data_IF_292999437528
#
_entry.id   IF_292999437528
#
_cell.length_a   1.000
_cell.length_b   1.000
_cell.length_c   1.000
_cell.angle_alpha   90.00
_cell.angle_beta   90.00
_cell.angle_gamma   90.00
#
_symmetry.space_group_name_H-M   'P 1'
#
loop_
_entity.id
_entity.type
_entity.pdbx_description
1 polymer ?
#
# COMPACT_ATOMS: atom_id res chain seq x y z
N UNK A 1 22.05 -11.16 6.63
CA UNK A 1 20.69 -11.65 6.17
C UNK A 1 20.09 -11.06 4.85
N UNK A 2 20.33 -12.05 4.00
CA UNK A 2 19.74 -11.37 2.61
C UNK A 2 17.85 -12.47 3.37
N UNK A 3 17.52 -10.85 3.08
CA UNK A 3 15.92 -11.18 2.92
C UNK A 3 15.37 -11.71 1.92
N UNK A 4 15.49 -12.93 1.49
CA UNK A 4 14.82 -13.64 0.13
C UNK A 4 13.37 -12.85 0.10
N UNK A 5 12.84 -12.10 -1.03
CA UNK A 5 12.29 -11.14 -1.35
C UNK A 5 10.54 -11.95 -1.25
N UNK A 6 10.91 -13.66 -0.51
CA UNK A 6 9.37 -14.03 -0.46
C UNK A 6 8.67 -13.55 1.15
N UNK A 7 9.53 -12.40 1.57
CA UNK A 7 8.64 -11.78 2.99
C UNK A 7 7.39 -10.79 2.17
N UNK A 8 7.78 -10.13 0.81
CA UNK A 8 6.57 -9.63 0.33
C UNK A 8 5.71 -10.37 -0.67
N UNK A 9 4.47 -10.87 0.34
CA UNK A 9 3.26 -11.82 -0.34
C UNK A 9 2.89 -10.58 -1.91
N UNK A 10 3.65 -11.39 -3.50
CA UNK A 10 2.67 -10.92 -4.41
C UNK A 10 2.00 -11.61 -4.85
N UNK A 11 0.97 -11.27 -4.60
CA UNK A 11 -0.04 -11.55 -4.23
C UNK A 11 -1.00 -11.24 -5.55
N UNK A 12 -1.24 -12.61 -6.29
CA UNK A 12 -2.27 -12.59 -7.98
C UNK A 12 -3.68 -12.78 -7.57
N UNK A 13 -4.52 -12.80 -8.03
CA UNK A 13 -5.99 -13.23 -7.94
C UNK A 13 -6.12 -13.30 -9.32
N UNK A 14 -6.94 -14.11 -10.00
CA UNK A 14 -7.87 -14.65 -10.68
C UNK A 14 -9.31 -14.46 -9.98
N UNK A 15 -10.07 -13.60 -10.72
CA UNK A 15 -11.96 -14.54 -10.38
C UNK A 15 -12.05 -14.67 -12.03
N UNK A 16 -12.96 -15.88 -11.50
CA UNK A 16 -13.67 -16.23 -12.75
C UNK A 16 -15.32 -16.73 -12.23
N UNK A 17 -16.52 -16.68 -13.05
CA UNK A 17 -17.16 -16.31 -12.56
C UNK A 17 -18.04 -15.70 -13.26
N UNK A 18 -19.67 -16.00 -13.33
CA UNK A 18 -20.66 -15.45 -13.84
C UNK A 18 -20.86 -13.87 -13.19
N UNK A 19 -20.42 -13.51 -12.24
CA UNK A 19 -20.41 -12.32 -11.17
C UNK A 19 -19.01 -11.44 -10.78
N UNK A 20 -18.44 -11.83 -11.71
CA UNK A 20 -16.51 -11.64 -11.61
C UNK A 20 -16.78 -9.84 -11.91
N UNK A 21 -17.14 -9.25 -12.57
CA UNK A 21 -17.55 -8.11 -12.84
C UNK A 21 -17.72 -7.44 -11.47
N UNK A 22 -18.48 -7.81 -10.63
CA UNK A 22 -18.78 -6.96 -9.77
C UNK A 22 -17.52 -6.67 -8.14
N UNK A 23 -16.46 -7.78 -8.46
CA UNK A 23 -15.33 -7.17 -8.14
C UNK A 23 -15.02 -6.00 -8.12
N UNK A 24 -14.96 -5.02 -9.56
CA UNK A 24 -14.28 -3.91 -10.10
C UNK A 24 -15.47 -2.59 -9.01
N UNK A 25 -15.95 -3.21 -8.21
CA UNK A 25 -17.35 -2.15 -7.69
C UNK A 25 -16.88 -2.32 -5.83
N UNK A 26 -15.78 -3.08 -5.55
CA UNK A 26 -15.44 -3.40 -4.00
C UNK A 26 -14.27 -2.37 -3.96
N UNK A 27 -14.58 -2.10 -2.41
CA UNK A 27 -13.55 -0.85 -1.44
C UNK A 27 -12.23 -2.07 -2.16
N UNK A 28 -12.08 -3.20 -1.42
CA UNK A 28 -10.64 -4.20 -1.73
C UNK A 28 -10.01 -3.94 -2.94
N UNK A 29 -10.30 -3.18 -3.94
CA UNK A 29 -9.52 -3.21 -5.20
C UNK A 29 -8.45 -1.55 -5.00
N UNK A 30 -8.90 -0.77 -4.08
CA UNK A 30 -8.21 0.35 -3.43
C UNK A 30 -6.50 -0.70 -3.03
N UNK A 31 -6.50 -1.53 -3.31
CA UNK A 31 -5.20 -2.38 -2.35
C UNK A 31 -5.06 -3.25 -3.40
N UNK A 32 -5.27 -3.91 -4.26
CA UNK A 32 -4.91 -4.69 -5.07
C UNK A 32 -4.70 -4.66 -6.55
N UNK A 33 -3.70 -4.05 -6.91
CA UNK A 33 -3.00 -3.89 -8.36
C UNK A 33 -2.99 -5.32 -9.22
N UNK A 34 -2.89 -6.48 -8.63
CA UNK A 34 -2.49 -7.44 -9.26
C UNK A 34 -3.62 -8.46 -9.50
N UNK A 35 -4.76 -8.22 -10.63
CA UNK A 35 -6.22 -8.25 -10.44
C UNK A 35 -6.39 -8.97 -11.81
N UNK A 36 -6.79 -10.04 -12.63
CA UNK A 36 -7.51 -10.37 -13.64
C UNK A 36 -8.69 -11.42 -13.32
N UNK A 37 -9.54 -10.87 -13.92
CA UNK A 37 -11.11 -11.29 -13.70
C UNK A 37 -11.03 -11.95 -15.35
N UNK A 38 -11.74 -13.36 -15.29
CA UNK A 38 -11.76 -14.07 -16.73
C UNK A 38 -13.41 -13.74 -16.92
N UNK A 39 -13.29 -13.27 -17.96
CA UNK A 39 -15.24 -13.75 -18.89
C UNK A 39 -15.27 -14.91 -20.07
N UNK A 40 -16.24 -15.49 -19.92
CA UNK A 40 -16.05 -16.36 -21.11
C UNK A 40 -16.94 -15.66 -22.41
N UNK A 41 -16.33 -15.42 -23.18
CA UNK A 41 -17.57 -15.33 -24.63
C UNK A 41 -17.75 -16.22 -25.74
N UNK A 42 -19.12 -16.65 -25.28
CA UNK A 42 -19.46 -17.91 -26.17
C UNK A 42 -19.83 -17.65 -27.50
N UNK A 43 -19.53 -16.73 -27.65
CA UNK A 43 -19.40 -16.23 -29.55
C UNK A 43 -18.49 -16.75 -30.39
N UNK A 44 -17.35 -16.70 -29.91
CA UNK A 44 -16.08 -16.81 -30.04
C UNK A 44 -15.07 -17.99 -29.38
N UNK A 45 -15.61 -18.69 -28.51
CA UNK A 45 -15.39 -19.46 -28.00
C UNK A 45 -13.84 -19.03 -27.47
N UNK A 46 -13.94 -17.96 -26.41
CA UNK A 46 -12.57 -17.06 -26.02
C UNK A 46 -12.86 -16.86 -24.94
N UNK A 47 -11.97 -16.15 -23.73
CA UNK A 47 -11.89 -15.75 -22.63
C UNK A 47 -11.62 -14.52 -22.93
N UNK A 48 -12.00 -13.51 -22.19
CA UNK A 48 -11.38 -11.85 -21.86
C UNK A 48 -10.67 -11.90 -20.58
N UNK A 49 -9.83 -11.62 -20.74
CA UNK A 49 -9.14 -11.49 -19.65
C UNK A 49 -8.98 -9.72 -19.76
N UNK A 50 -9.46 -9.42 -18.12
CA UNK A 50 -10.11 -7.94 -17.82
C UNK A 50 -9.11 -7.55 -16.69
N UNK A 51 -8.65 -6.43 -16.75
CA UNK A 51 -8.25 -6.42 -15.00
C UNK A 51 -8.41 -4.69 -15.05
N UNK A 52 -7.79 -4.12 -14.00
CA UNK A 52 -8.20 -2.41 -13.70
C UNK A 52 -7.38 -1.61 -13.73
N UNK A 53 -6.89 -0.38 -13.76
CA UNK A 53 -6.16 0.92 -14.16
C UNK A 53 -5.99 1.31 -12.78
N UNK A 54 -5.31 0.52 -11.86
CA UNK A 54 -4.92 0.53 -10.49
C UNK A 54 -3.55 1.89 -10.48
N UNK A 55 -3.81 2.42 -9.86
CA UNK A 55 -2.60 3.85 -9.63
C UNK A 55 -3.61 5.29 -10.20
N UNK A 56 -4.86 5.45 -10.40
CA UNK A 56 -5.53 6.49 -10.74
C UNK A 56 -6.86 7.18 -9.43
N UNK A 57 -6.49 7.48 -8.62
CA UNK A 57 -7.54 7.92 -7.54
C UNK A 57 -8.99 7.64 -8.57
N UNK A 58 -9.27 8.38 -9.54
CA UNK A 58 -10.76 8.44 -10.26
C UNK A 58 -10.68 7.41 -11.06
N UNK A 59 -9.76 6.39 -11.37
CA UNK A 59 -9.88 5.58 -12.71
C UNK A 59 -9.62 3.69 -12.04
N UNK A 60 -9.52 3.90 -10.97
CA UNK A 60 -8.57 2.53 -10.15
C UNK A 60 -9.79 1.42 -10.64
N UNK A 61 -11.02 2.08 -10.49
CA UNK A 61 -11.89 1.12 -10.64
C UNK A 61 -12.35 0.66 -12.49
N UNK A 62 -11.61 1.60 -13.26
CA UNK A 62 -12.15 1.39 -14.75
C UNK A 62 -11.46 0.11 -15.12
N UNK A 63 -12.08 -0.48 -16.02
CA UNK A 63 -12.11 -1.64 -16.54
C UNK A 63 -11.21 -1.92 -17.59
N UNK A 64 -10.00 -2.51 -17.94
CA UNK A 64 -9.32 -2.50 -18.84
C UNK A 64 -8.95 -3.99 -19.43
N UNK A 65 -9.59 -4.22 -20.81
CA UNK A 65 -9.58 -5.63 -21.67
C UNK A 65 -7.65 -5.60 -21.69
N UNK A 66 -7.05 -7.06 -21.14
CA UNK A 66 -5.83 -6.99 -20.99
C UNK A 66 -5.48 -8.25 -21.93
N UNK A 67 -5.93 -9.26 -22.40
CA UNK A 67 -5.73 -9.88 -23.62
C UNK A 67 -7.29 -10.98 -23.85
N UNK A 68 -6.96 -11.81 -24.53
CA UNK A 68 -8.34 -12.24 -25.27
C UNK A 68 -7.85 -14.03 -25.21
N UNK A 69 -7.98 -14.66 -24.45
CA UNK A 69 -7.57 -16.39 -24.42
C UNK A 69 -8.31 -17.43 -25.39
N UNK A 70 -8.00 -17.75 -27.03
CA UNK A 70 -9.00 -18.76 -27.44
C UNK A 70 -8.07 -20.12 -26.70
N UNK A 71 -9.44 -20.90 -26.92
CA UNK A 71 -9.53 -22.08 -26.40
C UNK A 71 -9.07 -23.06 -27.42
N UNK A 72 -9.68 -23.14 -28.36
CA UNK A 72 -9.30 -23.78 -29.60
C UNK A 72 -7.79 -24.29 -30.36
N UNK A 73 -7.17 -23.33 -29.60
CA UNK A 73 -5.72 -23.06 -30.02
C UNK A 73 -4.91 -22.78 -29.12
N UNK A 74 -5.15 -22.45 -27.85
CA UNK A 74 -4.40 -22.12 -26.65
C UNK A 74 -3.47 -20.85 -26.80
N UNK A 75 -3.95 -19.84 -27.43
CA UNK A 75 -2.96 -19.03 -27.51
C UNK A 75 -3.78 -18.03 -26.65
N UNK A 76 -2.64 -16.58 -26.56
CA UNK A 76 -3.38 -15.12 -26.73
C UNK A 76 -3.66 -14.12 -27.99
N UNK A 77 -4.34 -13.44 -28.30
CA UNK A 77 -4.63 -12.54 -28.89
C UNK A 77 -3.49 -11.07 -29.00
N UNK A 78 -3.01 -11.10 -27.84
CA UNK A 78 -2.14 -9.80 -28.22
C UNK A 78 -0.54 -10.61 -27.10
N UNK A 79 -0.69 -11.47 -26.51
CA UNK A 79 0.31 -11.60 -25.72
C UNK A 79 0.95 -11.24 -24.32
N UNK A 80 -0.16 -10.45 -23.71
CA UNK A 80 0.12 -9.18 -22.60
C UNK A 80 0.55 -9.75 -21.46
N UNK A 81 1.22 -9.51 -20.40
CA UNK A 81 1.46 -9.87 -19.39
C UNK A 81 0.07 -9.66 -18.54
N UNK A 82 -0.29 -10.78 -17.98
CA UNK A 82 -1.63 -10.85 -17.11
C UNK A 82 -1.57 -9.94 -15.88
N UNK A 83 -0.25 -9.66 -15.37
CA UNK A 83 -0.17 -8.80 -14.33
C UNK A 83 0.68 -7.73 -14.45
N UNK A 84 0.56 -6.67 -15.88
CA UNK A 84 1.33 -5.76 -15.61
C UNK A 84 1.57 -5.08 -14.30
N UNK A 85 3.19 -4.19 -14.74
CA UNK A 85 3.29 -3.28 -13.93
C UNK A 85 2.95 -2.28 -13.20
N UNK A 86 2.33 -2.09 -12.19
CA UNK A 86 0.92 -1.10 -11.97
C UNK A 86 1.59 -0.33 -10.80
N UNK A 87 2.71 -0.71 -10.26
CA UNK A 87 3.45 -0.10 -9.00
C UNK A 87 4.25 0.87 -9.37
N UNK A 88 5.45 0.90 -10.42
CA UNK A 88 6.79 1.67 -10.55
C UNK A 88 5.92 3.33 -10.89
N UNK A 89 4.69 3.21 -11.26
CA UNK A 89 3.98 4.56 -11.08
C UNK A 89 2.57 4.50 -11.14
N UNK A 90 2.23 5.16 -9.93
CA UNK A 90 1.01 5.66 -9.65
C UNK A 90 0.35 6.96 -10.02
N UNK A 91 0.28 7.14 -10.99
CA UNK A 91 -0.05 8.11 -11.93
C UNK A 91 -0.79 9.76 -10.72
N UNK A 92 -0.25 9.84 -10.14
CA UNK A 92 -0.19 11.02 -8.76
C UNK A 92 -1.63 10.61 -7.67
N UNK A 93 -1.65 8.85 -7.54
CA UNK A 93 -2.65 8.25 -6.62
C UNK A 93 -2.22 8.97 -5.25
N UNK A 94 -3.61 9.22 -4.46
CA UNK A 94 -2.89 9.71 -3.15
C UNK A 94 -2.34 8.51 -1.99
N UNK A 95 -1.33 9.29 -1.14
CA UNK A 95 -1.03 7.99 -0.37
C UNK A 95 -1.31 8.85 0.67
N UNK A 96 -1.99 7.96 1.31
CA UNK A 96 -2.95 8.70 3.16
C UNK A 96 -1.68 8.08 4.28
N UNK A 97 -1.00 9.38 4.67
CA UNK A 97 0.56 9.69 5.70
C UNK A 97 -0.13 9.99 7.00
N UNK A 98 0.38 8.94 8.01
CA UNK A 98 0.00 9.05 9.48
C UNK A 98 1.42 9.89 9.85
N UNK A 99 1.63 10.58 10.73
CA UNK A 99 2.70 11.01 11.38
C UNK A 99 1.91 11.99 12.16
N UNK A 100 3.14 12.62 13.29
CA UNK A 100 3.41 13.40 14.41
C UNK A 100 4.44 13.94 14.61
N UNK A 101 4.85 15.19 15.03
CA UNK A 101 6.12 15.62 15.91
C UNK A 101 6.72 15.12 16.56
N UNK A 102 7.51 14.46 16.39
CA UNK A 102 8.84 13.39 16.65
C UNK A 102 10.12 13.51 16.43
N UNK A 103 10.91 14.65 17.00
CA UNK A 103 12.50 15.00 16.49
C UNK A 103 13.59 13.96 17.04
N UNK A 104 14.50 13.61 15.58
CA UNK A 104 14.21 14.34 14.58
C UNK A 104 13.65 13.47 13.48
N UNK A 105 13.46 12.64 13.56
CA UNK A 105 12.64 11.89 12.81
C UNK A 105 11.82 12.27 11.88
N UNK A 106 10.41 12.87 12.34
CA UNK A 106 9.38 13.46 11.56
C UNK A 106 8.90 14.99 12.17
N UNK A 107 8.60 15.97 11.55
CA UNK A 107 8.79 17.28 12.23
C UNK A 107 7.40 17.99 11.40
N UNK A 108 6.02 18.18 11.72
CA UNK A 108 5.58 18.28 11.37
C UNK A 108 5.47 20.39 10.59
N UNK A 109 5.13 20.14 9.12
CA UNK A 109 5.13 21.40 8.36
C UNK A 109 3.79 22.60 8.68
N UNK A 110 3.96 23.58 8.53
CA UNK A 110 2.63 24.29 8.45
C UNK A 110 1.68 23.80 7.03
N UNK A 111 2.07 23.04 6.31
CA UNK A 111 1.50 22.54 5.06
C UNK A 111 2.24 20.89 4.63
N UNK A 112 1.62 19.94 3.79
CA UNK A 112 2.49 19.11 3.28
C UNK A 112 3.58 19.53 2.71
N UNK A 113 4.11 19.83 2.33
CA UNK A 113 5.69 20.83 1.64
C UNK A 113 6.47 20.88 2.54
N UNK A 114 5.66 21.39 3.97
CA UNK A 114 7.14 22.28 5.19
C UNK A 114 7.19 21.01 6.05
N UNK A 115 6.38 19.50 6.11
CA UNK A 115 7.26 18.30 6.87
C UNK A 115 8.69 18.17 6.70
N UNK A 116 9.52 17.80 7.56
CA UNK A 116 10.83 17.44 7.36
C UNK A 116 11.28 16.47 8.91
N UNK A 117 12.01 16.22 8.77
CA UNK A 117 13.03 15.04 9.65
C UNK A 117 13.79 13.87 8.82
N UNK A 118 13.82 12.67 9.44
CA UNK A 118 15.06 11.64 8.53
C UNK A 118 14.08 11.02 7.85
N UNK A 119 12.79 10.29 8.93
CA UNK A 119 12.31 9.52 7.89
C UNK A 119 10.85 10.30 7.11
N UNK A 120 10.59 11.30 7.33
CA UNK A 120 9.76 12.17 6.26
C UNK A 120 10.18 12.41 4.77
N UNK A 121 11.86 12.99 5.08
CA UNK A 121 12.64 12.50 3.82
C UNK A 121 12.09 11.57 2.93
N UNK A 122 12.69 10.34 3.62
CA UNK A 122 12.31 8.95 3.06
C UNK A 122 11.12 8.79 2.10
N UNK A 123 10.00 9.24 3.02
CA UNK A 123 8.57 9.25 1.99
C UNK A 123 8.44 10.62 1.06
N UNK A 124 8.74 11.37 1.17
CA UNK A 124 9.08 12.26 -0.09
C UNK A 124 9.78 11.56 -0.87
N UNK A 125 10.70 10.86 -0.52
CA UNK A 125 11.80 10.35 -1.95
C UNK A 125 10.94 8.73 -2.42
N UNK A 126 10.18 8.40 -1.48
CA UNK A 126 9.22 7.19 -2.20
C UNK A 126 8.08 7.51 -2.93
N UNK A 127 7.54 8.83 -2.51
CA UNK A 127 6.31 9.27 -3.12
C UNK A 127 6.73 9.98 -4.57
N UNK A 128 8.08 10.64 -4.70
CA UNK A 128 8.60 10.99 -5.99
C UNK A 128 8.80 9.73 -6.87
N UNK A 129 9.83 8.65 -6.36
CA UNK A 129 9.57 7.60 -6.68
C UNK A 129 8.78 6.80 -7.82
N UNK A 130 7.28 6.74 -7.05
CA UNK A 130 6.39 5.98 -7.37
C UNK A 130 5.68 6.81 -7.74
N UNK A 131 5.51 8.47 -8.31
CA UNK A 131 4.85 9.36 -8.81
C UNK A 131 3.39 8.91 -8.08
N UNK A 132 3.55 9.30 -6.36
CA UNK A 132 2.65 9.53 -5.88
C UNK A 132 1.84 11.35 -5.50
N UNK A 133 0.98 11.32 -4.61
CA UNK A 133 0.62 12.50 -4.08
C UNK A 133 0.58 12.64 -2.56
N UNK A 134 1.42 13.06 -1.58
CA UNK A 134 1.62 13.11 -0.56
C UNK A 134 0.07 14.15 -0.09
N UNK A 135 -0.22 12.64 1.07
CA UNK A 135 -1.57 13.55 1.70
C UNK A 135 -1.80 13.20 3.27
N UNK A 136 -1.37 13.71 3.98
CA UNK A 136 -0.89 14.33 5.60
C UNK A 136 -1.34 13.80 6.19
N UNK A 137 -1.65 13.15 7.22
CA UNK A 137 -3.02 13.22 8.63
C UNK A 137 -2.11 13.41 9.66
N UNK A 138 -2.10 14.38 10.10
CA UNK A 138 -1.90 14.84 11.64
C UNK A 138 -2.28 13.73 12.76
N UNK A 139 -1.42 12.43 13.39
CA UNK A 139 -1.85 12.01 14.34
C UNK A 139 -1.93 13.30 15.66
N UNK A 140 -3.40 12.59 16.37
CA UNK A 140 -3.47 13.43 17.37
C UNK A 140 -3.00 12.87 18.99
N UNK A 141 -3.52 13.35 20.26
CA UNK A 141 -2.85 13.05 21.23
C UNK A 141 -2.23 11.89 21.73
N UNK A 142 -3.18 10.78 21.04
CA UNK A 142 -2.76 9.49 20.89
C UNK A 142 -1.22 8.89 20.71
N UNK A 143 -0.67 9.51 19.47
CA UNK A 143 0.56 9.50 19.21
C UNK A 143 0.59 8.31 18.27
N UNK A 144 1.38 7.31 19.55
CA UNK A 144 1.94 6.09 18.57
C UNK A 144 0.63 5.04 18.89
N UNK A 145 -0.19 5.67 19.69
CA UNK A 145 -1.13 4.95 19.92
C UNK A 145 -1.10 2.86 20.52
N UNK A 146 -1.61 1.81 19.87
CA UNK A 146 -1.64 0.81 20.22
C UNK A 146 -2.83 -0.10 19.75
N UNK A 147 -2.95 -1.03 19.53
CA UNK A 147 -3.70 -2.25 18.45
C UNK A 147 -4.59 -2.89 20.00
N UNK A 148 -5.44 -3.44 19.96
CA UNK A 148 -5.92 -4.22 20.74
C UNK A 148 -6.36 -5.63 20.68
N UNK A 149 -6.58 -6.81 21.43
CA UNK A 149 -7.22 -8.03 20.80
C UNK A 149 -8.61 -7.90 19.76
N UNK A 150 -9.40 -7.11 20.59
CA UNK A 150 -10.64 -6.62 20.06
C UNK A 150 -10.47 -6.08 18.38
N UNK A 151 -9.76 -6.25 17.97
CA UNK A 151 -9.42 -5.45 16.05
C UNK A 151 -9.91 -4.13 16.60
N UNK A 152 -9.40 -3.01 17.23
CA UNK A 152 -9.68 -2.10 17.46
C UNK A 152 -8.02 -1.16 18.11
N UNK A 153 -8.19 0.07 17.78
CA UNK A 153 -6.79 0.85 17.72
C UNK A 153 -6.78 2.49 17.95
N UNK A 154 -5.77 2.73 18.44
CA UNK A 154 -5.24 4.27 18.59
C UNK A 154 -4.46 4.89 18.14
N UNK A 155 -4.03 6.34 17.84
CA UNK A 155 -3.12 6.85 17.53
C UNK A 155 -2.83 5.84 16.15
N UNK A 156 -1.07 6.22 16.16
CA UNK A 156 -0.83 6.28 14.67
C UNK A 156 -1.41 4.41 14.16
N UNK A 157 -1.17 3.92 14.83
CA UNK A 157 -1.43 2.52 15.06
C UNK A 157 -2.79 1.93 14.40
N UNK A 158 -3.45 2.61 15.54
CA UNK A 158 -5.28 2.68 14.93
C UNK A 158 -5.34 3.34 13.67
N UNK A 159 -5.11 4.16 13.38
CA UNK A 159 -5.09 5.12 11.70
C UNK A 159 -4.79 4.26 10.93
N UNK A 160 -4.21 3.29 10.99
CA UNK A 160 -3.02 2.38 9.93
C UNK A 160 -4.37 1.24 10.06
N UNK A 161 -4.88 0.51 11.21
CA UNK A 161 -5.46 -0.52 11.63
C UNK A 161 -7.26 -0.45 10.64
N UNK A 162 -7.34 1.31 11.12
CA UNK A 162 -8.83 1.41 10.55
C UNK A 162 -8.82 1.88 8.56
N UNK A 163 -7.66 1.72 7.90
CA UNK A 163 -7.10 2.21 6.98
C UNK A 163 -7.42 3.64 6.61
N UNK A 164 -7.46 4.63 7.48
CA UNK A 164 -7.82 5.97 7.93
C UNK A 164 -6.42 6.43 7.14
N UNK A 165 -4.93 5.63 6.73
CA UNK A 165 -4.04 6.12 6.74
C UNK A 165 -2.97 4.87 5.84
N UNK A 166 -2.58 4.97 5.38
CA UNK A 166 -1.66 3.89 4.45
C UNK A 166 -0.81 3.35 5.06
N UNK A 167 0.43 4.87 5.55
CA UNK A 167 1.70 4.61 5.86
C UNK A 167 1.65 5.20 6.96
N UNK A 168 2.33 4.60 7.86
CA UNK A 168 2.48 5.53 9.54
C UNK A 168 4.20 5.61 9.52
N UNK A 169 4.64 6.81 9.77
CA UNK A 169 5.82 7.12 10.84
C UNK A 169 5.97 8.05 11.90
N UNK A 170 7.32 7.47 12.45
CA UNK A 170 7.11 8.76 13.48
C UNK A 170 8.06 7.92 14.95
N UNK A 171 9.09 7.00 14.14
CA UNK A 171 10.06 6.24 14.57
C UNK A 171 9.18 4.82 15.72
N UNK A 172 8.51 4.37 14.66
CA UNK A 172 7.95 3.31 15.10
C UNK A 172 8.64 1.94 15.20
N UNK A 173 8.48 1.39 16.34
CA UNK A 173 9.23 0.13 16.59
C UNK A 173 8.36 -0.98 16.08
N UNK A 174 9.18 -1.96 15.70
CA UNK A 174 9.14 -3.32 14.94
C UNK A 174 8.44 -3.99 16.48
N UNK A 175 7.52 -3.98 16.70
CA UNK A 175 6.92 -4.99 18.07
C UNK A 175 6.23 -5.82 17.51
N UNK A 176 6.39 -7.07 18.42
CA UNK A 176 6.01 -8.43 17.85
C UNK A 176 4.80 -8.47 17.43
N UNK A 177 3.47 -8.30 18.64
CA UNK A 177 2.26 -8.19 18.99
C UNK A 177 1.92 -7.63 17.49
N UNK A 178 2.01 -6.87 16.99
CA UNK A 178 1.38 -5.64 15.93
C UNK A 178 1.99 -6.52 14.48
N UNK A 179 2.05 -7.47 14.63
CA UNK A 179 2.78 -8.18 13.10
C UNK A 179 1.18 -8.70 12.83
N UNK A 180 0.61 -9.23 13.95
CA UNK A 180 -0.56 -9.87 13.37
C UNK A 180 -1.92 -8.98 13.14
N UNK A 181 -1.31 -8.05 13.09
CA UNK A 181 -2.49 -6.66 12.49
C UNK A 181 -1.61 -5.82 11.11
N UNK A 182 -0.42 -5.59 10.89
CA UNK A 182 0.13 -4.50 10.52
C UNK A 182 1.54 -4.69 9.87
N UNK A 183 2.15 -4.62 8.73
CA UNK A 183 3.16 -4.86 7.74
C UNK A 183 4.00 -3.51 7.96
N UNK A 184 5.36 -4.11 8.60
CA UNK A 184 6.32 -3.26 8.68
C UNK A 184 7.75 -3.14 7.43
N UNK A 185 8.19 -2.12 7.20
CA UNK A 185 8.95 -1.86 5.91
C UNK A 185 10.42 -2.61 6.30
N UNK A 186 11.24 -2.44 6.02
CA UNK A 186 13.15 -2.98 6.59
C UNK A 186 12.95 -1.76 7.06
N UNK A 187 13.78 -1.60 8.69
CA UNK A 187 14.01 -0.91 9.74
C UNK A 187 15.03 -0.04 8.82
N UNK A 188 14.83 1.38 8.87
CA UNK A 188 15.47 2.59 8.52
C UNK A 188 16.48 3.03 9.02
N UNK A 189 16.40 2.38 10.42
CA UNK A 189 17.42 2.94 11.93
C UNK A 189 17.44 1.81 12.64
N UNK A 190 18.33 1.42 13.54
CA UNK A 190 18.83 0.61 14.63
C UNK A 190 18.56 1.57 15.47
N UNK A 191 18.09 1.49 16.91
CA UNK A 191 18.49 2.33 18.32
C UNK A 191 18.29 0.99 18.84
N UNK A 192 18.51 1.66 20.35
CA UNK A 192 18.49 0.80 21.47
C UNK A 192 18.65 1.96 22.89
N UNK A 193 17.52 1.40 23.71
CA UNK A 193 17.74 1.81 24.94
C UNK A 193 18.68 1.99 26.21
N UNK A 194 19.38 3.48 26.32
CA UNK A 194 20.14 3.97 26.91
C UNK A 194 19.76 4.95 28.01
N UNK A 195 20.90 4.95 29.15
CA UNK A 195 20.38 5.39 30.38
C UNK A 195 21.50 6.67 30.23
N UNK A 196 20.98 7.98 30.27
CA UNK A 196 21.85 9.51 29.98
C UNK A 196 21.43 9.89 31.20
N UNK A 197 22.81 9.64 31.75
CA UNK A 197 22.78 10.76 33.21
C UNK A 197 23.09 12.06 33.01
N UNK A 198 23.24 13.11 34.12
CA UNK A 198 23.47 14.72 34.09
C UNK A 198 25.13 14.22 33.83
N UNK A 199 25.81 15.15 33.01
CA UNK A 199 27.03 15.32 33.25
C UNK A 199 27.43 15.59 34.15
N UNK A 200 28.87 15.06 35.16
CA UNK A 200 29.51 15.12 36.15
C UNK A 200 29.89 16.17 36.39
N UNK A 201 30.47 16.93 37.22
CA UNK A 201 30.25 18.30 37.64
C UNK A 201 31.88 18.37 38.07
#
# INVERSE_FOLDING_TARGET
MSLNNERFNVRRYIIIGTDALKTFNTKQLEYVSNLVVVLPNLDTESFDLITHLYGDENRSYEQKILDVWYSHNCSFLYGNDLFPDKLSNQNGRRLKIGTFTYEPYSVVGADNQTFHGTETSLIFEFVKKHNLTPAFTIIGDDLWGDIYDNWTGIGILGSLLNDEVDVGYAAIYTWEEYYNFLDYTKPLTRTGVTCLVPAPL
#
